data_IF_150544105567
#
_entry.id   IF_150544105567
#
_cell.length_a   1.000
_cell.length_b   1.000
_cell.length_c   1.000
_cell.angle_alpha   90.00
_cell.angle_beta   90.00
_cell.angle_gamma   90.00
#
_symmetry.space_group_name_H-M   'P 1'
#
loop_
_entity.id
_entity.type
_entity.pdbx_description
1 polymer ?
#
# COMPACT_ATOMS: atom_id res chain seq x y z
N UNK A 1 -24.16 -13.88 -20.42
CA UNK A 1 -24.06 -14.29 -21.84
C UNK A 1 -23.58 -12.66 -22.96
N UNK A 2 -24.15 -11.90 -22.70
CA UNK A 2 -24.75 -11.07 -23.45
C UNK A 2 -23.22 -10.07 -23.10
N UNK A 3 -22.50 -9.64 -21.75
CA UNK A 3 -21.21 -8.91 -21.59
C UNK A 3 -20.16 -9.95 -22.35
N UNK A 4 -20.46 -11.26 -22.63
CA UNK A 4 -18.42 -11.76 -23.25
C UNK A 4 -19.04 -11.23 -25.09
N UNK A 5 -19.93 -11.98 -25.23
CA UNK A 5 -20.45 -11.58 -26.73
C UNK A 5 -19.70 -9.87 -27.08
N UNK A 6 -20.42 -8.71 -25.77
CA UNK A 6 -19.96 -7.31 -26.38
C UNK A 6 -18.26 -6.94 -26.16
N UNK A 7 -17.76 -7.75 -25.15
CA UNK A 7 -16.70 -7.09 -24.26
C UNK A 7 -14.83 -8.03 -24.75
N UNK A 8 -15.72 -9.24 -24.54
CA UNK A 8 -14.73 -10.18 -25.22
C UNK A 8 -14.78 -11.11 -26.82
N UNK A 9 -15.66 -10.33 -27.52
CA UNK A 9 -15.26 -10.57 -28.95
C UNK A 9 -14.45 -11.23 -29.67
N UNK A 10 -13.47 -10.46 -29.99
CA UNK A 10 -12.16 -10.62 -30.21
C UNK A 10 -11.49 -11.75 -29.55
N UNK A 11 -11.35 -13.18 -30.52
CA UNK A 11 -10.19 -14.09 -29.40
C UNK A 11 -8.93 -13.82 -29.36
N UNK A 12 -8.62 -14.14 -28.18
CA UNK A 12 -7.00 -13.13 -27.89
C UNK A 12 -5.72 -13.32 -28.61
N UNK A 13 -5.47 -12.79 -29.29
CA UNK A 13 -3.66 -13.07 -30.12
C UNK A 13 -3.13 -11.62 -30.47
N UNK A 14 -2.33 -11.70 -28.89
CA UNK A 14 -1.75 -10.36 -28.69
C UNK A 14 -0.30 -10.79 -27.64
N UNK A 15 0.49 -9.87 -27.66
CA UNK A 15 1.62 -10.08 -26.72
C UNK A 15 1.54 -9.19 -25.65
N UNK A 16 1.56 -9.22 -24.53
CA UNK A 16 1.83 -8.17 -23.25
C UNK A 16 3.34 -7.86 -23.15
N UNK A 17 3.79 -6.71 -23.44
CA UNK A 17 5.60 -6.37 -22.52
C UNK A 17 5.65 -6.02 -21.35
N UNK A 18 6.46 -5.72 -20.97
CA UNK A 18 6.88 -4.98 -19.51
C UNK A 18 7.93 -4.85 -19.89
N UNK A 19 8.64 -3.36 -19.21
CA UNK A 19 9.49 -2.74 -19.10
C UNK A 19 9.45 -1.83 -17.89
N UNK A 20 10.52 -1.56 -17.13
CA UNK A 20 10.95 -0.73 -15.98
C UNK A 20 11.69 0.59 -16.21
N UNK A 21 11.62 1.59 -17.07
CA UNK A 21 11.68 2.47 -18.18
C UNK A 21 12.36 1.96 -19.28
N UNK A 22 13.20 1.61 -19.69
CA UNK A 22 14.44 1.13 -20.50
C UNK A 22 14.81 -0.21 -20.19
N UNK A 23 14.67 -0.95 -19.12
CA UNK A 23 14.93 -2.28 -18.78
C UNK A 23 13.54 -3.19 -19.04
N UNK A 24 13.68 -4.17 -20.35
CA UNK A 24 13.36 -5.16 -20.35
C UNK A 24 12.81 -6.29 -19.38
N UNK A 25 11.52 -6.44 -18.49
CA UNK A 25 11.43 -7.24 -17.87
C UNK A 25 10.38 -8.68 -17.94
N UNK A 26 9.88 -8.70 -19.34
CA UNK A 26 9.78 -9.87 -19.62
C UNK A 26 8.61 -9.68 -20.69
N UNK A 27 7.71 -10.62 -21.52
CA UNK A 27 6.45 -10.63 -22.18
C UNK A 27 6.18 -11.86 -21.77
N UNK A 28 4.61 -12.08 -22.22
CA UNK A 28 3.64 -13.02 -22.21
C UNK A 28 2.76 -13.04 -23.46
N UNK A 29 2.85 -14.08 -24.40
CA UNK A 29 2.02 -14.07 -25.46
C UNK A 29 0.63 -14.87 -24.85
N UNK A 30 -0.72 -14.32 -25.59
CA UNK A 30 -1.41 -14.89 -25.22
C UNK A 30 -1.89 -15.04 -26.58
N UNK A 31 -2.68 -16.46 -26.80
CA UNK A 31 -3.42 -17.63 -27.74
C UNK A 31 -4.74 -18.01 -27.49
N UNK A 32 -5.45 -17.56 -28.40
CA UNK A 32 -6.91 -18.10 -28.67
C UNK A 32 -7.28 -18.17 -26.47
N UNK A 33 -8.53 -18.19 -25.96
CA UNK A 33 -8.99 -17.91 -24.79
C UNK A 33 -8.30 -19.00 -24.06
N UNK A 34 -7.83 -18.57 -22.93
CA UNK A 34 -7.54 -19.20 -21.24
C UNK A 34 -7.80 -18.37 -20.74
N UNK A 35 -7.78 -19.05 -18.97
CA UNK A 35 -8.07 -18.03 -17.76
C UNK A 35 -7.02 -18.21 -16.91
N UNK A 36 -5.57 -18.74 -17.74
CA UNK A 36 -3.95 -18.77 -17.31
C UNK A 36 -3.72 -17.38 -17.15
N UNK A 37 -3.05 -17.49 -15.31
CA UNK A 37 -2.54 -16.33 -14.93
C UNK A 37 -0.66 -16.03 -15.26
N UNK A 38 -0.61 -14.86 -15.87
CA UNK A 38 1.16 -15.03 -15.98
C UNK A 38 1.46 -13.68 -14.83
N UNK A 39 2.34 -14.13 -14.28
CA UNK A 39 2.85 -13.04 -12.79
C UNK A 39 4.91 -12.37 -13.31
N UNK A 40 5.05 -11.47 -13.79
CA UNK A 40 6.25 -10.81 -13.74
C UNK A 40 6.22 -9.92 -11.91
N UNK A 41 7.52 -10.57 -11.95
CA UNK A 41 8.33 -10.06 -10.41
C UNK A 41 9.16 -9.23 -10.58
N UNK A 42 8.79 -7.93 -10.20
CA UNK A 42 9.99 -6.46 -10.18
C UNK A 42 11.03 -6.67 -8.60
N UNK A 43 12.23 -6.76 -8.22
CA UNK A 43 12.53 -7.19 -7.14
C UNK A 43 12.41 -5.15 -7.04
N UNK A 44 12.05 -4.96 -5.60
CA UNK A 44 12.41 -3.69 -5.06
C UNK A 44 14.03 -2.91 -5.10
N UNK A 45 14.86 -3.60 -5.38
CA UNK A 45 16.15 -3.45 -5.36
C UNK A 45 16.47 -2.73 -7.03
N UNK A 46 15.79 -3.30 -7.81
CA UNK A 46 15.74 -2.64 -9.23
C UNK A 46 15.30 -1.57 -9.14
N UNK A 47 13.68 -1.65 -9.13
CA UNK A 47 13.21 -0.33 -8.62
C UNK A 47 13.72 1.00 -8.37
N UNK A 48 14.18 0.72 -7.10
CA UNK A 48 15.34 1.53 -6.51
C UNK A 48 16.70 2.12 -6.95
N UNK A 49 16.98 1.06 -8.03
CA UNK A 49 18.04 1.29 -8.52
C UNK A 49 18.07 2.58 -9.25
N UNK A 50 19.21 3.29 -10.12
CA UNK A 50 19.62 4.39 -10.54
C UNK A 50 19.04 4.02 -12.44
N UNK A 51 18.27 4.67 -12.80
CA UNK A 51 17.97 4.55 -14.27
C UNK A 51 19.27 4.79 -15.57
N UNK A 52 19.10 3.35 -15.94
CA UNK A 52 20.03 3.42 -17.05
C UNK A 52 20.38 4.30 -18.11
N UNK A 53 18.89 5.39 -18.21
CA UNK A 53 19.17 6.56 -18.68
C UNK A 53 19.58 7.19 -18.28
N UNK A 54 20.43 8.16 -19.28
CA UNK A 54 20.50 9.92 -18.46
C UNK A 54 19.44 10.85 -18.22
N UNK A 55 18.77 10.08 -18.03
CA UNK A 55 18.02 10.92 -17.01
C UNK A 55 17.83 11.40 -15.74
N UNK A 56 18.18 13.18 -15.54
CA UNK A 56 18.43 13.58 -14.32
C UNK A 56 18.63 13.48 -13.15
N UNK A 57 19.29 13.32 -12.31
CA UNK A 57 19.41 13.13 -11.07
C UNK A 57 18.16 13.22 -9.99
N UNK A 58 17.38 14.28 -10.33
CA UNK A 58 16.10 14.50 -9.86
C UNK A 58 15.26 13.89 -10.14
N UNK A 59 14.69 13.14 -11.05
CA UNK A 59 13.83 12.41 -11.09
C UNK A 59 13.74 10.32 -10.47
N UNK A 60 13.43 11.05 -9.03
CA UNK A 60 13.36 9.56 -8.43
C UNK A 60 12.35 8.82 -8.98
N UNK A 61 11.82 8.89 -9.42
CA UNK A 61 10.12 8.01 -10.09
C UNK A 61 10.76 7.37 -11.18
N UNK A 62 10.46 5.97 -11.48
CA UNK A 62 10.57 4.57 -12.33
C UNK A 62 8.98 4.29 -12.94
N UNK A 63 9.24 4.67 -14.43
CA UNK A 63 7.83 4.20 -14.95
C UNK A 63 7.89 2.66 -15.00
N UNK A 64 7.04 2.27 -15.06
CA UNK A 64 6.23 0.46 -15.49
C UNK A 64 5.61 1.02 -16.36
N UNK A 65 6.22 0.73 -17.74
CA UNK A 65 5.50 0.44 -19.26
C UNK A 65 4.97 -1.06 -19.42
N UNK A 66 3.61 -1.21 -19.29
CA UNK A 66 2.83 -2.26 -19.77
C UNK A 66 2.21 -1.84 -21.36
N UNK A 67 3.12 -2.85 -22.14
CA UNK A 67 2.37 -2.25 -23.90
C UNK A 67 1.75 -3.66 -24.55
N UNK A 68 0.56 -3.74 -24.92
CA UNK A 68 -0.08 -4.68 -25.25
C UNK A 68 -0.06 -4.76 -27.15
N UNK A 69 0.29 -5.63 -27.58
CA UNK A 69 0.43 -5.68 -29.39
C UNK A 69 -0.04 -6.66 -29.66
N UNK A 70 -1.20 -6.55 -30.47
CA UNK A 70 -2.35 -7.34 -31.00
C UNK A 70 -3.56 -7.37 -30.98
N UNK A 71 -4.50 -8.43 -31.24
CA UNK A 71 -6.21 -8.51 -30.98
C UNK A 71 -6.95 -8.60 -29.41
N UNK A 72 -7.64 -8.32 -29.41
CA UNK A 72 -8.08 -8.92 -28.02
C UNK A 72 -7.63 -8.48 -26.79
N UNK A 73 -8.14 -8.48 -25.38
CA UNK A 73 -8.26 -7.81 -24.24
C UNK A 73 -7.23 -8.39 -23.19
N UNK A 74 -6.40 -7.08 -23.02
CA UNK A 74 -5.77 -7.57 -21.54
C UNK A 74 -5.72 -7.08 -20.27
N UNK A 75 -6.66 -8.31 -19.57
CA UNK A 75 -7.03 -8.03 -18.12
C UNK A 75 -5.05 -7.87 -17.17
N UNK A 76 -4.84 -7.32 -16.61
CA UNK A 76 -3.72 -6.91 -15.76
C UNK A 76 -3.99 -6.59 -13.99
N UNK A 77 -3.04 -6.93 -13.01
CA UNK A 77 -2.96 -5.94 -11.69
C UNK A 77 -1.82 -5.77 -11.33
N UNK A 78 -1.56 -4.43 -11.19
CA UNK A 78 -0.68 -4.04 -10.33
C UNK A 78 -0.39 -4.00 -8.90
N UNK A 79 0.65 -4.87 -8.53
CA UNK A 79 0.91 -4.35 -6.88
C UNK A 79 2.49 -4.08 -6.40
N UNK A 80 2.27 -3.19 -5.64
CA UNK A 80 3.73 -2.87 -5.06
C UNK A 80 3.52 -3.49 -3.73
N UNK A 81 4.66 -4.31 -2.96
CA UNK A 81 4.73 -4.11 -1.55
C UNK A 81 6.06 -3.53 -1.05
N UNK A 82 5.85 -2.54 -0.54
CA UNK A 82 7.20 -1.54 -0.03
C UNK A 82 7.08 -1.72 1.35
N UNK A 83 8.58 -1.24 2.17
CA UNK A 83 8.74 -0.74 3.27
C UNK A 83 8.76 0.81 3.04
N UNK A 84 8.05 1.79 3.91
CA UNK A 84 8.60 3.12 3.93
C UNK A 84 10.20 3.39 4.42
N UNK A 85 10.99 4.45 3.88
CA UNK A 85 12.38 4.15 4.15
C UNK A 85 12.53 5.61 5.89
N UNK A 86 10.64 5.96 6.16
CA UNK A 86 10.82 6.61 7.61
C UNK A 86 9.12 6.34 8.03
N UNK A 87 9.65 5.55 9.52
CA UNK A 87 8.16 5.16 10.22
C UNK A 87 7.42 6.33 10.84
N UNK A 88 8.27 7.58 10.73
CA UNK A 88 7.38 8.71 10.80
C UNK A 88 6.49 9.20 9.61
N UNK A 89 5.44 9.15 9.38
CA UNK A 89 4.22 9.14 7.95
C UNK A 89 3.24 9.99 8.73
N UNK A 90 3.32 10.89 7.64
CA UNK A 90 2.10 11.63 7.60
C UNK A 90 0.80 11.29 7.98
N UNK A 91 -0.39 12.14 8.22
CA UNK A 91 -1.26 11.40 8.57
C UNK A 91 -2.46 11.63 7.15
N UNK A 92 -2.49 9.89 6.71
CA UNK A 92 -3.80 10.45 5.90
C UNK A 92 -5.08 9.23 5.81
N UNK A 93 -5.96 9.32 5.21
CA UNK A 93 -7.10 9.20 5.46
C UNK A 93 -7.46 8.48 3.76
N UNK A 94 -7.46 7.29 3.87
CA UNK A 94 -7.78 6.40 2.78
C UNK A 94 -9.67 5.74 2.97
N UNK A 95 -10.31 6.57 3.43
CA UNK A 95 -11.66 5.97 3.77
C UNK A 95 -12.29 5.41 4.98
N UNK A 96 -10.62 5.89 5.93
CA UNK A 96 -10.62 5.22 7.49
C UNK A 96 -9.98 6.65 7.70
N UNK A 97 -10.50 7.46 8.66
CA UNK A 97 -9.73 8.31 9.72
C UNK A 97 -9.62 7.52 10.91
N UNK A 98 -8.83 7.26 11.90
CA UNK A 98 -8.17 7.10 12.81
C UNK A 98 -7.44 7.76 13.50
N UNK A 99 -7.90 7.94 15.10
CA UNK A 99 -7.22 9.24 15.78
C UNK A 99 -7.05 8.23 17.02
N UNK A 100 -6.17 8.45 17.56
CA UNK A 100 -5.51 7.83 18.91
C UNK A 100 -5.28 8.63 19.76
N UNK A 101 -5.44 8.97 21.20
CA UNK A 101 -5.49 9.48 22.56
C UNK A 101 -5.14 8.94 23.41
N UNK A 102 -4.75 9.35 24.31
CA UNK A 102 -3.88 8.68 26.10
C UNK A 102 -4.34 9.35 26.88
N UNK A 103 -5.02 9.19 27.91
CA UNK A 103 -5.75 9.74 29.07
C UNK A 103 -4.94 9.11 30.26
N UNK A 104 -4.73 9.81 31.40
CA UNK A 104 -4.60 9.57 32.47
C UNK A 104 -5.83 8.83 33.20
N UNK A 105 -5.11 7.95 33.86
CA UNK A 105 -6.41 7.41 34.80
C UNK A 105 -6.41 7.61 36.09
N UNK A 106 -5.16 7.80 36.93
CA UNK A 106 -5.64 8.64 38.36
C UNK A 106 -5.25 10.22 38.20
N UNK A 107 -3.78 10.26 38.37
CA UNK A 107 -3.82 11.83 37.99
C UNK A 107 -3.34 12.54 36.85
N UNK A 108 -4.26 13.91 36.12
CA UNK A 108 -4.14 14.36 34.80
C UNK A 108 -2.61 14.60 34.08
N UNK A 109 -1.76 14.97 35.08
CA UNK A 109 -0.31 15.50 34.82
C UNK A 109 0.62 13.78 34.36
N UNK A 110 -0.14 12.65 34.68
CA UNK A 110 0.67 11.38 34.23
C UNK A 110 0.71 11.13 32.98
N UNK A 111 -0.21 12.08 32.26
CA UNK A 111 -0.32 11.84 30.44
C UNK A 111 -0.38 13.31 30.09
N UNK A 112 0.84 13.45 29.21
CA UNK A 112 0.81 14.75 28.90
C UNK A 112 1.01 15.01 27.13
N UNK A 113 0.38 15.93 26.62
CA UNK A 113 0.67 15.70 25.28
C UNK A 113 1.35 17.37 25.09
N UNK A 114 2.75 16.84 24.52
CA UNK A 114 3.36 17.90 24.25
C UNK A 114 3.15 18.86 22.91
N UNK A 115 3.84 20.05 22.60
CA UNK A 115 3.53 21.12 21.67
C UNK A 115 4.01 20.47 20.39
N UNK A 116 5.00 19.69 19.79
CA UNK A 116 4.99 18.52 18.92
C UNK A 116 4.54 17.43 18.84
N UNK A 117 3.71 16.82 19.75
CA UNK A 117 2.53 16.33 19.40
C UNK A 117 3.13 15.17 20.56
N UNK A 118 4.24 15.03 21.14
CA UNK A 118 5.17 13.70 21.61
C UNK A 118 4.49 13.18 22.50
N UNK A 119 4.12 12.42 22.91
CA UNK A 119 3.44 12.23 24.65
C UNK A 119 4.60 11.88 25.86
N UNK A 120 4.09 12.24 26.57
CA UNK A 120 5.02 11.83 27.88
C UNK A 120 3.94 11.17 28.77
N UNK A 121 4.81 9.52 29.60
CA UNK A 121 3.89 8.99 30.51
C UNK A 121 5.16 8.58 31.93
N UNK A 122 4.13 9.09 32.67
CA UNK A 122 4.82 8.77 34.38
C UNK A 122 5.21 7.64 34.54
N UNK A 123 6.40 7.05 34.64
CA UNK A 123 6.77 5.81 34.70
C UNK A 123 6.28 4.39 36.02
N UNK A 124 5.63 3.66 35.66
CA UNK A 124 4.50 3.11 36.50
C UNK A 124 3.30 3.69 36.76
N UNK A 125 2.75 4.31 35.89
CA UNK A 125 1.41 4.60 35.81
C UNK A 125 0.47 4.19 35.03
N UNK A 126 -1.15 4.21 35.17
CA UNK A 126 -1.67 3.74 34.31
C UNK A 126 -2.12 4.57 33.27
N UNK A 127 -1.77 4.53 32.31
CA UNK A 127 -2.32 5.13 30.54
C UNK A 127 -3.80 4.40 30.10
N UNK A 128 -5.09 4.91 29.96
CA UNK A 128 -5.83 4.82 29.14
C UNK A 128 -5.88 5.13 27.67
N UNK A 129 -5.63 4.28 26.59
CA UNK A 129 -5.77 4.42 25.23
C UNK A 129 -7.01 4.51 24.91
N UNK A 130 -7.74 5.63 23.79
CA UNK A 130 -8.60 5.85 23.23
C UNK A 130 -8.46 5.52 21.38
N UNK A 131 -9.07 4.83 20.83
CA UNK A 131 -9.18 4.40 19.81
C UNK A 131 -10.18 5.08 18.76
N UNK A 132 -10.19 6.11 18.29
CA UNK A 132 -11.76 6.73 17.51
C UNK A 132 -11.34 6.25 15.75
N UNK A 133 -12.16 5.30 15.52
CA UNK A 133 -12.47 4.79 13.64
C UNK A 133 -13.27 5.72 13.10
N UNK A 134 -13.46 6.49 12.47
CA UNK A 134 -14.32 7.11 11.43
C UNK A 134 -14.50 6.89 10.30
N UNK A 135 -15.53 6.34 9.55
CA UNK A 135 -15.85 5.73 8.15
C UNK A 135 -17.07 6.15 7.47
N UNK A 136 -16.83 6.78 6.17
CA UNK A 136 -17.70 6.99 5.57
C UNK A 136 -18.90 6.29 4.97
N UNK A 137 -19.03 5.03 5.33
CA UNK A 137 -19.94 4.02 4.73
C UNK A 137 -19.83 2.59 5.58
N UNK A 138 -20.77 1.71 5.64
CA UNK A 138 -20.35 0.07 6.70
C UNK A 138 -19.86 -0.36 5.57
N UNK A 139 -18.94 -0.62 6.81
CA UNK A 139 -17.39 -1.75 6.29
C UNK A 139 -17.73 -2.69 6.85
N UNK A 140 -17.06 -4.66 6.16
CA UNK A 140 -16.84 -5.49 6.87
C UNK A 140 -15.53 -6.31 6.71
N UNK A 141 -15.27 -7.11 7.43
CA UNK A 141 -13.68 -7.76 7.45
C UNK A 141 -12.75 -6.59 7.71
N UNK A 142 -13.24 -6.15 8.61
CA UNK A 142 -11.90 -4.88 8.83
C UNK A 142 -11.12 -5.83 10.20
N UNK A 143 -9.66 -5.22 10.22
CA UNK A 143 -8.68 -5.49 11.52
C UNK A 143 -8.10 -4.06 11.71
N UNK A 144 -8.56 -3.72 13.07
CA UNK A 144 -7.86 -2.39 13.50
C UNK A 144 -6.84 -3.10 14.52
N UNK A 145 -5.96 -2.74 14.17
CA UNK A 145 -4.21 -3.33 14.86
C UNK A 145 -3.42 -1.81 15.47
N UNK A 146 -3.39 -1.45 16.82
CA UNK A 146 -2.78 -0.78 17.60
C UNK A 146 -1.91 -1.19 18.15
N UNK A 147 -0.69 -0.87 17.71
CA UNK A 147 0.96 -1.24 18.14
C UNK A 147 0.92 -0.32 19.64
N UNK A 148 1.22 -0.78 20.53
CA UNK A 148 1.91 -0.37 21.78
C UNK A 148 2.87 0.78 21.93
N UNK A 149 3.48 1.82 22.36
CA UNK A 149 4.59 2.17 22.35
C UNK A 149 5.34 1.38 23.21
N UNK A 150 6.72 1.41 22.67
CA UNK A 150 7.67 0.97 23.75
C UNK A 150 7.69 1.42 25.42
N UNK A 151 7.73 0.17 26.24
CA UNK A 151 7.40 0.95 27.71
C UNK A 151 6.37 0.74 28.24
N UNK A 152 5.19 0.39 27.47
CA UNK A 152 3.72 -0.07 27.60
C UNK A 152 3.33 -1.06 27.86
N UNK A 153 2.90 -1.90 28.58
CA UNK A 153 2.74 -3.38 28.72
C UNK A 153 0.64 -3.10 28.83
N UNK A 154 0.21 -4.07 28.20
CA UNK A 154 -1.36 -3.88 28.32
C UNK A 154 -1.62 -4.32 29.44
N UNK A 155 -2.68 -4.24 30.33
CA UNK A 155 -3.41 -5.07 31.66
C UNK A 155 -4.58 -5.56 30.97
N UNK A 156 -4.61 -6.43 31.45
CA UNK A 156 -5.29 -8.07 31.15
C UNK A 156 -6.53 -7.65 32.44
N UNK A 157 -7.27 -7.16 32.89
CA UNK A 157 -8.33 -7.00 33.27
C UNK A 157 -9.63 -7.01 33.52
#
# INVERSE_FOLDING_TARGET
QKYFHMKEKDTPDFIANIWLDNDYCGQHQYKDRTTDTHTVNIPMKAVLSPSSSNAEINDQNKNLIMQKDGIGRLYYRIALNYAPSSLQLDAVNYGFKIERTYMAVDDPLHVQKQSDGIWKFKLGEKVKVILTMTVTQRRYHIALVDYLPAGCEPLNT
#
